data_IF_141338456234
#
_entry.id   IF_141338456234
#
_cell.length_a   1.000
_cell.length_b   1.000
_cell.length_c   1.000
_cell.angle_alpha   90.00
_cell.angle_beta   90.00
_cell.angle_gamma   90.00
#
_symmetry.space_group_name_H-M   'P 1'
#
loop_
_entity.id
_entity.type
_entity.pdbx_description
1 polymer ?
#
# COMPACT_ATOMS: atom_id res chain seq x y z
N UNK A 1 -11.49 21.19 5.12
CA UNK A 1 -11.31 20.05 4.53
C UNK A 1 -9.90 19.75 5.51
N UNK A 2 -9.29 19.55 6.22
CA UNK A 2 -7.22 19.19 6.68
C UNK A 2 -7.14 18.54 5.91
N UNK A 3 -6.50 18.50 5.01
CA UNK A 3 -5.63 17.24 3.88
C UNK A 3 -4.68 16.87 4.79
N UNK A 4 -4.96 16.07 5.41
CA UNK A 4 -3.63 15.11 6.31
C UNK A 4 -3.31 13.89 5.25
N UNK A 5 -2.30 14.09 4.71
CA UNK A 5 -1.46 13.36 3.93
C UNK A 5 -0.90 12.64 4.89
N UNK A 6 -0.62 11.21 4.48
CA UNK A 6 0.12 9.91 5.22
C UNK A 6 1.49 10.81 5.95
N UNK A 7 2.45 11.43 5.16
CA UNK A 7 3.69 12.12 5.32
C UNK A 7 3.54 12.48 6.48
N UNK A 8 2.26 14.00 6.64
CA UNK A 8 1.40 14.58 7.73
C UNK A 8 1.61 13.63 9.13
N UNK A 9 1.21 12.12 8.91
CA UNK A 9 0.33 11.75 10.00
C UNK A 9 1.79 10.82 10.45
N UNK A 10 2.99 10.43 9.94
CA UNK A 10 3.77 9.70 10.76
C UNK A 10 5.33 10.63 11.00
N UNK A 11 5.83 11.38 9.89
CA UNK A 11 6.71 12.30 10.10
C UNK A 11 6.60 13.21 11.14
N UNK A 12 6.86 12.95 12.38
CA UNK A 12 6.96 13.37 14.09
C UNK A 12 7.95 13.65 14.34
N UNK A 13 9.02 13.35 13.78
CA UNK A 13 10.54 13.52 14.68
C UNK A 13 10.91 11.62 14.88
N UNK A 14 9.65 10.90 14.82
CA UNK A 14 10.74 9.47 15.23
C UNK A 14 11.85 9.10 14.79
N UNK A 15 12.65 8.70 15.45
CA UNK A 15 13.96 8.14 15.13
C UNK A 15 13.47 6.96 13.58
N UNK A 16 12.74 5.83 13.81
CA UNK A 16 12.88 4.94 12.69
C UNK A 16 10.91 4.95 12.40
N UNK A 17 10.42 4.42 11.67
CA UNK A 17 9.22 3.62 11.34
C UNK A 17 8.70 2.87 12.12
N UNK A 18 9.92 1.68 12.14
CA UNK A 18 9.13 0.74 13.46
C UNK A 18 9.00 1.70 15.12
N UNK A 19 9.65 2.61 15.29
CA UNK A 19 9.60 3.41 16.81
C UNK A 19 8.22 4.31 16.09
N UNK A 20 8.07 4.77 15.14
CA UNK A 20 6.84 5.48 15.04
C UNK A 20 5.54 4.57 14.74
N UNK A 21 5.48 3.60 14.65
CA UNK A 21 4.39 2.92 13.92
C UNK A 21 2.93 2.48 14.68
N UNK A 22 3.55 2.60 16.22
CA UNK A 22 2.24 2.48 17.18
C UNK A 22 1.36 3.64 17.41
N UNK A 23 2.29 4.75 17.32
CA UNK A 23 1.86 6.38 17.05
C UNK A 23 0.85 6.57 15.64
N UNK A 24 1.67 5.90 14.85
CA UNK A 24 1.21 6.39 13.68
C UNK A 24 -0.24 5.79 13.27
N UNK A 25 -0.21 3.95 13.90
CA UNK A 25 -1.56 3.39 13.90
C UNK A 25 -2.59 4.18 15.27
N UNK A 26 -2.25 4.73 16.06
CA UNK A 26 -3.14 5.53 17.37
C UNK A 26 -3.78 6.92 16.22
N UNK A 27 -2.98 7.52 15.26
CA UNK A 27 -3.18 8.49 14.43
C UNK A 27 -4.54 8.08 13.56
N UNK A 28 -4.06 7.19 13.04
CA UNK A 28 -4.58 6.41 11.81
C UNK A 28 -6.60 6.19 12.44
N UNK A 29 -6.70 5.54 13.45
CA UNK A 29 -7.58 4.95 13.83
C UNK A 29 -8.60 6.13 14.71
N UNK A 30 -7.90 7.36 14.52
CA UNK A 30 -9.08 8.95 14.64
C UNK A 30 -9.35 9.06 13.61
N UNK A 31 -9.25 8.67 12.45
CA UNK A 31 -9.88 8.95 10.65
C UNK A 31 -11.09 7.99 11.03
N UNK A 32 -11.96 8.55 9.99
CA UNK A 32 -12.82 7.56 9.88
C UNK A 32 -12.62 6.90 8.32
N UNK A 33 -12.72 5.65 9.05
CA UNK A 33 -12.08 4.61 8.76
C UNK A 33 -13.70 3.52 8.73
N UNK A 34 -13.69 2.39 7.10
CA UNK A 34 -12.73 2.89 5.97
C UNK A 34 -13.02 4.14 5.08
N UNK A 35 -12.11 4.07 4.84
CA UNK A 35 -11.57 5.03 3.88
C UNK A 35 -12.88 5.55 2.66
N UNK A 36 -12.79 6.49 2.39
CA UNK A 36 -14.10 6.98 1.03
C UNK A 36 -13.24 5.97 -0.18
N UNK A 37 -11.84 7.03 -0.17
CA UNK A 37 -11.30 6.08 -1.53
C UNK A 37 -9.71 6.53 -1.45
N UNK A 38 -8.84 5.16 -1.90
CA UNK A 38 -6.82 5.05 -1.93
C UNK A 38 -7.32 5.21 -3.31
N UNK A 39 -6.03 6.07 -4.02
CA UNK A 39 -5.29 6.03 -4.95
C UNK A 39 -4.36 5.13 -4.78
N UNK A 40 -3.84 4.23 -5.14
CA UNK A 40 -2.24 3.81 -5.29
C UNK A 40 -1.58 3.93 -7.05
N UNK A 41 -0.44 3.80 -6.32
CA UNK A 41 0.79 3.92 -7.49
C UNK A 41 0.99 2.20 -7.87
N UNK A 42 1.81 1.75 -8.64
CA UNK A 42 2.30 0.42 -8.51
C UNK A 42 3.73 0.76 -8.64
N UNK A 43 4.70 -0.31 -8.70
CA UNK A 43 6.23 -0.56 -8.77
C UNK A 43 6.38 -1.54 -10.27
N UNK A 44 7.12 -1.38 -10.59
CA UNK A 44 7.88 -2.34 -11.57
C UNK A 44 8.13 -3.64 -11.19
N UNK A 45 8.01 -3.72 -9.82
CA UNK A 45 7.95 -5.13 -8.95
C UNK A 45 6.99 -5.37 -8.35
N UNK A 46 5.70 -4.72 -8.88
CA UNK A 46 4.17 -5.23 -8.41
C UNK A 46 3.93 -4.87 -7.01
N UNK A 47 4.74 -3.75 -6.47
CA UNK A 47 4.92 -3.31 -5.12
C UNK A 47 3.39 -2.34 -5.14
N UNK A 48 2.74 -2.09 -4.04
CA UNK A 48 2.07 -1.19 -4.35
C UNK A 48 2.52 -0.15 -2.85
N UNK A 49 1.71 0.73 -2.33
CA UNK A 49 1.44 1.41 -1.08
C UNK A 49 3.61 1.05 -0.79
N UNK A 50 3.78 0.77 0.15
CA UNK A 50 5.39 0.57 0.33
C UNK A 50 5.44 -0.88 1.09
N UNK A 51 4.55 -2.14 0.33
CA UNK A 51 4.45 -3.39 0.35
C UNK A 51 5.25 -3.75 -0.78
N UNK A 52 6.43 -4.12 -0.53
CA UNK A 52 7.56 -4.50 -1.46
C UNK A 52 7.45 -6.47 -1.72
N UNK A 53 7.87 -7.31 -3.25
CA UNK A 53 8.38 -8.37 -3.22
C UNK A 53 9.07 -9.07 -1.93
N UNK A 54 8.47 -9.75 -1.33
CA UNK A 54 9.43 -10.62 -0.50
C UNK A 54 9.02 -9.89 1.30
N UNK A 55 9.05 -8.76 0.88
CA UNK A 55 9.08 -8.65 2.87
C UNK A 55 7.63 -9.13 3.41
N UNK A 56 7.78 -9.37 4.77
CA UNK A 56 7.06 -9.90 6.09
C UNK A 56 5.98 -9.10 5.74
N UNK A 57 5.60 -7.96 5.36
CA UNK A 57 4.65 -6.70 5.47
C UNK A 57 3.72 -7.10 4.59
N UNK A 58 3.99 -7.65 3.55
CA UNK A 58 2.69 -8.19 2.46
C UNK A 58 1.70 -9.08 3.12
N UNK A 59 2.21 -9.90 4.08
CA UNK A 59 1.48 -10.83 4.81
C UNK A 59 0.52 -10.41 5.81
N UNK A 60 1.09 -9.11 6.46
CA UNK A 60 0.19 -8.91 7.76
C UNK A 60 -1.30 -8.39 7.31
N UNK A 61 -2.10 -9.19 8.14
CA UNK A 61 -3.42 -9.49 8.21
C UNK A 61 -4.42 -8.39 9.09
N UNK A 62 -4.00 -7.99 9.92
CA UNK A 62 -4.29 -6.52 10.84
C UNK A 62 -3.23 -5.54 10.84
N UNK A 63 -4.56 -4.14 11.11
CA UNK A 63 -3.90 -2.47 11.64
C UNK A 63 -3.87 -2.10 10.25
N UNK A 64 -3.32 -0.85 10.24
CA UNK A 64 -3.81 0.51 9.77
C UNK A 64 -2.62 0.76 9.09
N UNK A 65 -1.58 0.68 9.85
CA UNK A 65 0.11 0.81 9.14
C UNK A 65 1.20 -0.17 9.37
N UNK A 66 1.99 0.01 8.75
CA UNK A 66 3.23 -1.09 9.35
C UNK A 66 4.51 -0.19 8.30
N UNK A 67 5.44 -0.85 9.29
CA UNK A 67 7.09 -0.15 8.94
C UNK A 67 7.53 -1.28 7.78
N UNK A 68 7.90 -0.35 6.93
CA UNK A 68 8.73 -1.07 6.12
C UNK A 68 10.11 -1.10 6.20
N UNK A 69 10.96 -2.23 6.34
CA UNK A 69 12.45 -1.41 6.75
C UNK A 69 12.88 -1.16 5.76
N UNK A 70 14.73 -0.64 6.02
CA UNK A 70 15.38 -0.30 5.10
C UNK A 70 15.85 -1.63 4.45
N UNK A 71 16.68 -1.40 3.47
CA UNK A 71 17.36 -2.19 2.53
C UNK A 71 18.49 -1.36 1.41
N UNK A 72 19.27 -2.78 1.12
CA UNK A 72 20.53 -1.58 0.34
C UNK A 72 19.84 -0.67 -0.81
N UNK A 73 18.84 -1.43 -1.09
CA UNK A 73 18.02 -0.70 -2.09
C UNK A 73 16.92 0.51 -1.92
N UNK A 74 16.72 0.69 -0.91
CA UNK A 74 15.27 1.13 -0.16
C UNK A 74 15.67 1.89 1.32
N UNK A 75 14.99 3.20 1.26
CA UNK A 75 15.15 4.01 2.77
C UNK A 75 13.75 3.49 3.43
N UNK A 76 13.89 3.34 4.71
CA UNK A 76 12.88 2.49 5.47
C UNK A 76 11.47 3.92 5.34
N UNK A 77 10.35 3.15 5.38
CA UNK A 77 9.11 4.18 5.51
C UNK A 77 7.95 3.37 6.11
N UNK A 78 7.15 4.23 6.16
CA UNK A 78 5.80 3.64 7.04
C UNK A 78 4.74 3.31 5.92
N UNK A 79 3.64 2.40 5.72
CA UNK A 79 3.10 2.13 4.64
C UNK A 79 1.79 1.93 5.59
N UNK A 80 0.44 1.92 4.50
CA UNK A 80 -0.76 1.35 5.34
C UNK A 80 -0.29 -0.60 5.07
N UNK A 81 -1.23 -0.86 5.46
CA UNK A 81 -1.36 -2.38 5.05
C UNK A 81 -2.13 -2.87 4.48
N UNK A 82 -2.19 -3.97 3.58
CA UNK A 82 -3.18 -4.56 2.58
C UNK A 82 -4.69 -4.55 3.29
N UNK A 83 -4.77 -4.72 4.39
CA UNK A 83 -6.18 -4.63 5.07
C UNK A 83 -6.38 -3.56 5.06
N UNK A 84 -5.86 -2.59 5.59
CA UNK A 84 -6.63 -1.09 5.36
C UNK A 84 -6.63 -0.45 4.22
N UNK A 85 -5.91 -0.84 3.26
CA UNK A 85 -6.16 -0.76 1.85
C UNK A 85 -7.27 -1.25 0.90
N UNK A 86 -7.75 -2.67 1.57
CA UNK A 86 -8.60 -3.40 0.63
C UNK A 86 -9.98 -2.91 1.80
N UNK A 87 -10.05 -2.47 2.96
CA UNK A 87 -11.55 -1.94 3.45
C UNK A 87 -11.84 -0.71 3.31
N UNK A 88 -11.22 0.13 1.67
CA UNK A 88 -11.98 1.14 1.78
C UNK A 88 -12.95 0.54 0.96
N UNK A 89 -13.73 2.15 0.26
CA UNK A 89 -15.07 2.03 -0.31
C UNK A 89 -14.46 1.66 -1.99
N UNK A 90 -13.66 2.34 -2.03
CA UNK A 90 -12.81 2.48 -3.64
C UNK A 90 -11.37 2.49 -3.66
N UNK A 91 -10.86 2.29 -4.45
CA UNK A 91 -9.70 2.31 -4.94
C UNK A 91 -9.60 2.37 -6.40
N UNK A 92 -8.19 3.31 -6.53
CA UNK A 92 -7.87 3.74 -7.95
C UNK A 92 -6.59 3.76 -7.89
N UNK A 93 -6.28 2.61 -9.17
CA UNK A 93 -4.83 2.39 -9.69
C UNK A 93 -4.57 2.68 -10.37
N UNK A 94 -3.09 3.89 -10.44
CA UNK A 94 -2.77 4.52 -11.11
C UNK A 94 -1.34 4.09 -11.85
N UNK A 95 -1.27 3.87 -13.24
CA UNK A 95 0.23 3.83 -13.72
C UNK A 95 0.49 3.89 -15.07
N UNK A 96 1.38 4.08 -15.89
CA UNK A 96 1.97 3.97 -17.13
C UNK A 96 3.08 3.86 -16.88
N UNK A 97 3.40 3.40 -18.63
CA UNK A 97 4.86 2.82 -19.16
C UNK A 97 4.45 1.16 -19.19
N UNK A 98 4.80 0.64 -20.67
CA UNK A 98 5.15 -0.87 -20.62
C UNK A 98 5.44 -1.82 -19.85
N UNK A 99 6.64 -1.51 -18.79
CA UNK A 99 7.18 -2.19 -17.95
C UNK A 99 5.56 -2.67 -16.82
N UNK A 100 5.09 -1.41 -16.25
CA UNK A 100 4.22 -1.75 -15.40
C UNK A 100 2.81 -2.48 -16.15
N UNK A 101 2.48 -2.05 -16.89
CA UNK A 101 1.41 -2.81 -18.25
C UNK A 101 1.62 -4.30 -18.09
N UNK A 102 2.97 -4.64 -18.12
CA UNK A 102 3.73 -6.38 -18.27
C UNK A 102 3.32 -6.88 -16.58
N UNK A 103 3.55 -5.85 -15.90
CA UNK A 103 3.53 -6.49 -14.24
C UNK A 103 2.07 -6.02 -13.69
N UNK A 104 1.05 -5.53 -14.05
CA UNK A 104 0.00 -5.43 -13.90
C UNK A 104 -0.98 -6.79 -14.34
N UNK A 105 -0.46 -7.55 -15.68
CA UNK A 105 -0.96 -8.34 -16.57
C UNK A 105 -0.99 -9.47 -15.72
N UNK A 106 0.42 -9.56 -15.63
CA UNK A 106 1.12 -10.95 -14.23
C UNK A 106 0.38 -10.24 -13.03
N UNK A 107 -0.20 -9.82 -12.48
CA UNK A 107 -0.82 -9.57 -11.17
C UNK A 107 -2.60 -9.98 -11.72
N UNK A 108 -2.85 -10.18 -12.22
CA UNK A 108 -3.91 -10.49 -12.40
C UNK A 108 -4.26 -12.02 -12.63
N UNK A 109 -3.01 -12.60 -13.05
CA UNK A 109 -3.24 -14.21 -12.75
C UNK A 109 -2.86 -14.68 -11.54
N UNK A 110 -3.66 -16.01 -11.54
CA UNK A 110 -2.75 -16.67 -10.09
C UNK A 110 -0.96 -16.88 -9.83
N UNK A 111 -1.11 -16.55 -8.22
CA UNK A 111 0.05 -16.91 -7.90
C UNK A 111 0.56 -16.49 -6.29
N UNK A 112 1.62 -16.22 -6.03
CA UNK A 112 1.77 -16.05 -4.80
C UNK A 112 1.57 -14.30 -4.35
N UNK A 113 1.22 -13.96 -3.49
CA UNK A 113 0.83 -11.89 -3.02
C UNK A 113 2.48 -11.29 -2.46
N UNK A 114 3.27 -12.75 -2.04
CA UNK A 114 4.32 -11.85 -1.83
C UNK A 114 5.76 -11.63 -2.91
N UNK A 115 4.94 -12.26 -3.87
CA UNK A 115 6.20 -12.18 -4.75
C UNK A 115 5.64 -11.07 -6.24
N UNK A 116 4.07 -11.19 -6.12
CA UNK A 116 3.83 -9.62 -6.82
C UNK A 116 2.76 -9.07 -5.42
N UNK A 117 3.32 -8.53 -5.06
CA UNK A 117 1.83 -7.56 -3.94
C UNK A 117 0.64 -7.03 -4.36
N UNK A 118 0.93 -6.70 -5.47
CA UNK A 118 -0.05 -6.23 -6.29
C UNK A 118 -1.36 -6.93 -6.53
N UNK A 119 -1.49 -8.74 -6.24
CA UNK A 119 -2.20 -9.42 -6.61
C UNK A 119 -3.32 -9.15 -5.60
N UNK A 120 -2.68 -9.10 -4.31
CA UNK A 120 -3.59 -8.54 -3.32
C UNK A 120 -4.83 -8.09 -3.73
N UNK A 121 -4.56 -6.29 -4.34
CA UNK A 121 -5.56 -5.73 -4.73
C UNK A 121 -6.46 -5.96 -6.24
N UNK A 122 -5.72 -7.06 -7.01
CA UNK A 122 -6.87 -7.04 -8.42
C UNK A 122 -7.45 -8.54 -8.05
N UNK A 123 -6.83 -9.49 -7.28
CA UNK A 123 -7.60 -10.66 -7.27
C UNK A 123 -8.79 -10.68 -6.05
N UNK A 124 -9.11 -9.47 -5.43
CA UNK A 124 -9.95 -9.53 -4.02
C UNK A 124 -11.23 -9.19 -5.16
N UNK A 125 -12.64 -9.23 -4.17
CA UNK A 125 -14.12 -9.30 -4.58
C UNK A 125 -14.50 -8.07 -3.63
N UNK A 126 -13.77 -7.92 -2.49
CA UNK A 126 -15.03 -6.98 -1.84
C UNK A 126 -14.71 -5.46 -1.94
N UNK A 127 -13.51 -4.96 -2.42
CA UNK A 127 -13.54 -3.38 -2.84
C UNK A 127 -13.41 -3.16 -4.74
N UNK A 128 -14.36 -2.49 -5.02
CA UNK A 128 -14.27 -2.07 -6.12
C UNK A 128 -12.65 -1.44 -6.53
N UNK A 129 -12.18 -1.93 -7.72
CA UNK A 129 -10.96 -1.27 -8.70
C UNK A 129 -11.74 -0.59 -9.65
N UNK A 130 -10.76 0.78 -9.77
CA UNK A 130 -10.75 1.69 -11.08
C UNK A 130 -9.64 1.59 -11.52
N UNK A 131 -9.15 0.82 -12.92
CA UNK A 131 -7.74 0.78 -13.25
C UNK A 131 -7.37 2.17 -14.48
N UNK A 132 -6.50 3.35 -14.03
CA UNK A 132 -6.68 4.51 -14.68
C UNK A 132 -4.67 4.12 -14.96
N UNK A 133 -4.80 3.72 -16.68
CA UNK A 133 -3.31 3.37 -17.39
C UNK A 133 -3.30 4.50 -18.52
N UNK A 134 -1.80 4.87 -18.73
CA UNK A 134 -1.51 5.56 -19.81
C UNK A 134 -0.06 4.51 -20.28
N UNK A 135 0.08 4.54 -21.56
CA UNK A 135 1.24 4.21 -22.57
C UNK A 135 2.98 4.17 -21.36
#
# INVERSE_FOLDING_TARGET
>A
MRKNTLKEIWARGEATPEAGQSACEARLQKLNVPFDAVYLGMGGDGHFASLFPGDAAVNVTEGLCIAAPETVSRVARMSLTAPAVLNARKIFLLFFGADKHAKYAEAQQPGVPSEVPLRLVLRQSQTPVTVLSAP
#
